data_IF_103839733451
#
_entry.id   IF_103839733451
#
_cell.length_a   1.000
_cell.length_b   1.000
_cell.length_c   1.000
_cell.angle_alpha   90.00
_cell.angle_beta   90.00
_cell.angle_gamma   90.00
#
_symmetry.space_group_name_H-M   'P 1'
#
loop_
_entity.id
_entity.type
_entity.pdbx_description
1 polymer ?
#
# COMPACT_ATOMS: atom_id res chain seq x y z
N UNK A 1 -19.68 18.66 -2.20
CA UNK A 1 -20.77 18.18 -2.64
C UNK A 1 -21.96 18.79 -1.63
N UNK A 2 -23.20 18.38 -1.53
CA UNK A 2 -24.60 18.93 -0.59
C UNK A 2 -24.40 17.85 0.01
N UNK A 3 -24.70 17.90 1.79
CA UNK A 3 -25.11 16.54 2.41
C UNK A 3 -26.26 16.96 3.23
N UNK A 4 -27.12 16.11 3.76
CA UNK A 4 -28.73 16.37 3.93
C UNK A 4 -28.88 15.12 4.61
N UNK A 5 -29.79 15.91 5.84
CA UNK A 5 -29.94 14.77 7.22
C UNK A 5 -30.42 13.81 6.18
N UNK A 6 -31.32 12.54 7.12
CA UNK A 6 -32.03 11.90 6.78
C UNK A 6 -33.80 12.26 6.74
N UNK A 7 -34.72 11.91 6.12
CA UNK A 7 -35.80 12.77 5.76
C UNK A 7 -36.62 12.42 7.69
N UNK A 8 -37.31 14.04 8.16
CA UNK A 8 -38.12 13.34 9.09
C UNK A 8 -39.44 12.36 8.95
N UNK A 9 -39.39 11.33 9.91
CA UNK A 9 -40.48 10.45 10.13
C UNK A 9 -41.70 11.12 9.58
N UNK A 10 -42.40 10.25 8.76
CA UNK A 10 -44.30 10.96 8.22
C UNK A 10 -45.14 10.97 9.52
N UNK A 11 -45.30 12.38 9.53
CA UNK A 11 -46.19 12.59 10.16
C UNK A 11 -47.81 12.30 9.98
N UNK A 12 -47.90 11.89 9.31
CA UNK A 12 -49.65 11.32 8.58
C UNK A 12 -50.63 13.00 8.49
N UNK A 13 -49.66 13.95 7.85
CA UNK A 13 -50.33 15.33 7.20
C UNK A 13 -50.53 15.44 6.29
N UNK A 14 -51.49 15.49 5.59
CA UNK A 14 -51.52 16.22 3.94
C UNK A 14 -50.31 17.05 3.62
N UNK A 15 -49.46 16.24 2.85
CA UNK A 15 -48.81 17.10 1.85
C UNK A 15 -47.44 16.33 1.02
N UNK A 16 -47.02 17.09 0.45
CA UNK A 16 -45.65 15.66 -0.22
C UNK A 16 -44.75 15.59 0.71
N UNK A 17 -44.35 14.26 0.96
CA UNK A 17 -43.35 13.73 1.82
C UNK A 17 -41.67 14.71 1.36
N UNK A 18 -41.06 15.06 3.25
CA UNK A 18 -39.66 15.80 2.55
C UNK A 18 -39.09 14.96 1.83
N UNK A 19 -38.15 15.12 0.97
CA UNK A 19 -37.12 14.20 0.01
C UNK A 19 -35.64 14.22 0.97
N UNK A 20 -35.23 14.94 1.25
CA UNK A 20 -34.25 15.03 2.67
C UNK A 20 -34.56 16.01 3.78
N UNK A 21 -33.64 15.65 4.93
CA UNK A 21 -33.69 16.44 6.25
C UNK A 21 -32.95 18.13 5.97
N UNK A 22 -32.51 18.50 6.98
CA UNK A 22 -31.53 19.98 7.13
C UNK A 22 -30.48 19.42 5.99
N UNK A 23 -29.81 20.44 5.88
CA UNK A 23 -28.66 20.42 5.60
C UNK A 23 -27.65 21.00 6.10
N UNK A 24 -26.81 19.76 6.52
CA UNK A 24 -25.34 19.44 7.12
C UNK A 24 -24.03 20.38 6.72
N UNK A 25 -23.58 20.92 8.13
CA UNK A 25 -22.07 21.24 7.96
C UNK A 25 -21.44 20.43 8.49
N UNK A 26 -20.14 20.11 7.57
CA UNK A 26 -19.26 19.29 8.12
C UNK A 26 -18.80 19.75 9.40
N UNK A 27 -18.20 21.04 9.45
CA UNK A 27 -17.92 21.55 10.74
C UNK A 27 -18.67 21.66 12.13
N UNK A 28 -20.07 21.55 12.17
CA UNK A 28 -20.88 22.08 12.99
C UNK A 28 -21.51 20.53 13.29
N UNK A 29 -21.94 19.98 12.42
CA UNK A 29 -23.44 19.02 12.43
C UNK A 29 -22.81 17.51 13.13
N UNK A 30 -21.30 17.51 12.87
CA UNK A 30 -20.57 16.12 13.28
C UNK A 30 -19.67 16.35 14.15
N UNK A 31 -20.34 15.22 15.10
CA UNK A 31 -19.53 15.14 16.03
C UNK A 31 -18.46 13.95 16.35
N UNK A 32 -17.12 14.37 16.20
CA UNK A 32 -15.78 14.02 16.39
C UNK A 32 -16.00 12.90 17.77
N UNK A 33 -15.22 11.53 17.32
CA UNK A 33 -14.54 10.94 18.85
C UNK A 33 -14.23 11.58 19.60
N UNK A 34 -14.27 10.84 20.71
CA UNK A 34 -13.36 11.34 21.94
C UNK A 34 -12.25 11.26 21.72
N UNK A 35 -11.60 10.25 21.30
CA UNK A 35 -10.13 9.64 21.25
C UNK A 35 -9.92 8.95 20.09
N UNK A 36 -8.62 9.31 19.37
CA UNK A 36 -8.04 9.31 18.36
C UNK A 36 -8.25 7.73 17.94
N UNK A 37 -8.72 7.05 16.64
CA UNK A 37 -8.76 6.22 16.21
C UNK A 37 -7.48 6.29 14.96
N UNK A 38 -6.22 5.80 15.12
CA UNK A 38 -5.11 5.94 14.62
C UNK A 38 -4.39 7.42 14.52
N UNK A 39 -4.42 8.26 13.95
CA UNK A 39 -3.58 9.29 13.89
C UNK A 39 -5.29 10.46 13.52
N UNK A 40 -5.94 10.20 13.67
CA UNK A 40 -7.57 11.29 13.48
C UNK A 40 -8.35 10.60 14.36
N UNK A 41 -9.38 12.12 14.68
CA UNK A 41 -10.65 12.20 15.27
C UNK A 41 -11.19 11.59 14.28
N UNK A 42 -12.59 10.97 14.28
CA UNK A 42 -13.84 10.64 13.71
C UNK A 42 -14.96 10.46 13.94
N UNK A 43 -15.95 10.86 13.01
CA UNK A 43 -17.12 10.70 13.25
C UNK A 43 -17.92 10.10 11.89
N UNK A 44 -19.28 9.34 12.10
CA UNK A 44 -20.00 8.57 10.90
C UNK A 44 -21.50 8.93 11.42
N UNK A 45 -22.14 9.49 10.16
CA UNK A 45 -23.22 9.37 10.53
C UNK A 45 -23.81 9.49 8.86
N UNK A 46 -24.97 9.02 8.93
CA UNK A 46 -26.12 8.38 7.82
C UNK A 46 -26.58 9.32 7.42
N UNK A 47 -26.82 9.58 6.33
CA UNK A 47 -26.97 11.40 4.74
C UNK A 47 -27.39 10.41 4.12
N UNK A 48 -28.29 12.20 3.30
CA UNK A 48 -28.67 11.82 1.56
C UNK A 48 -27.84 13.02 1.05
N UNK A 49 -27.27 12.23 -0.01
CA UNK A 49 -26.29 13.46 -1.19
C UNK A 49 -26.77 13.67 -2.12
N UNK A 50 -26.80 14.38 -2.99
CA UNK A 50 -27.13 14.26 -4.79
C UNK A 50 -26.13 13.66 -5.11
N UNK A 51 -24.87 13.09 -5.00
CA UNK A 51 -24.31 12.30 -5.50
C UNK A 51 -24.22 10.92 -5.96
N UNK A 52 -25.31 10.84 -4.93
CA UNK A 52 -25.96 9.04 -4.89
C UNK A 52 -27.18 8.64 -5.09
N UNK A 53 -27.93 9.96 -5.41
CA UNK A 53 -29.11 10.02 -5.53
C UNK A 53 -30.16 10.16 -4.07
N UNK A 54 -30.91 9.23 -4.18
CA UNK A 54 -31.73 8.56 -3.11
C UNK A 54 -31.55 7.87 -2.12
N UNK A 55 -29.99 7.58 -2.09
CA UNK A 55 -29.49 6.57 -1.41
C UNK A 55 -29.30 6.88 -0.06
N UNK A 56 -29.27 6.17 0.92
CA UNK A 56 -28.52 6.66 2.27
C UNK A 56 -27.12 5.73 2.23
N UNK A 57 -26.24 7.14 2.17
CA UNK A 57 -25.03 6.82 2.49
C UNK A 57 -24.15 7.27 3.71
N UNK A 58 -23.31 6.73 4.15
CA UNK A 58 -22.44 6.39 5.35
C UNK A 58 -21.50 7.77 5.11
N UNK A 59 -21.32 9.00 5.85
CA UNK A 59 -20.34 9.65 5.67
C UNK A 59 -19.65 9.80 7.12
N UNK A 60 -18.39 9.75 6.40
CA UNK A 60 -17.08 9.72 7.22
C UNK A 60 -16.52 11.36 7.46
N UNK A 61 -16.30 12.21 8.79
CA UNK A 61 -15.72 12.75 8.52
C UNK A 61 -14.20 12.41 9.52
N UNK A 62 -13.15 13.26 8.99
CA UNK A 62 -12.32 12.55 9.95
C UNK A 62 -11.13 14.16 9.98
N UNK A 63 -10.31 14.15 11.26
CA UNK A 63 -9.71 15.58 11.36
C UNK A 63 -8.77 14.67 12.11
N UNK A 64 -7.41 15.68 11.93
CA UNK A 64 -6.02 15.02 13.00
C UNK A 64 -6.30 15.91 14.15
N UNK A 65 -6.91 17.34 14.41
CA UNK A 65 -7.25 18.09 15.11
C UNK A 65 -8.95 18.25 15.60
N UNK A 66 -9.18 18.07 16.74
CA UNK A 66 -10.69 18.89 17.06
C UNK A 66 -10.93 20.11 16.57
N UNK A 67 -9.83 20.82 17.23
CA UNK A 67 -10.06 22.42 17.24
C UNK A 67 -9.48 22.97 15.87
N UNK A 68 -8.85 22.11 14.91
CA UNK A 68 -8.81 22.51 13.93
C UNK A 68 -9.28 22.58 12.72
N UNK A 69 -9.57 23.45 11.69
CA UNK A 69 -10.64 23.39 10.28
C UNK A 69 -10.08 22.46 9.93
N UNK A 70 -9.30 21.51 9.57
CA UNK A 70 -8.79 20.71 8.22
C UNK A 70 -9.90 19.39 8.54
N UNK A 71 -11.31 19.49 8.26
CA UNK A 71 -12.45 18.07 8.63
C UNK A 71 -11.92 17.87 6.69
N UNK A 72 -12.05 16.40 6.85
CA UNK A 72 -12.25 15.57 5.70
C UNK A 72 -13.40 15.18 5.45
N UNK A 73 -13.87 14.81 4.28
CA UNK A 73 -15.38 14.00 3.87
C UNK A 73 -15.15 12.82 2.87
N UNK A 74 -15.30 12.04 3.79
CA UNK A 74 -15.39 10.86 2.38
C UNK A 74 -16.87 10.25 2.88
N UNK A 75 -17.15 9.37 1.66
CA UNK A 75 -18.93 8.53 1.55
C UNK A 75 -18.60 7.35 1.70
N UNK A 76 -18.99 6.33 2.21
CA UNK A 76 -19.47 4.68 1.84
C UNK A 76 -20.82 4.37 1.73
N UNK A 77 -20.96 3.98 0.60
CA UNK A 77 -21.93 3.04 -0.32
C UNK A 77 -22.62 1.41 0.65
N UNK A 78 -21.02 0.83 0.98
CA UNK A 78 -21.35 -0.24 2.10
C UNK A 78 -20.78 0.17 3.47
N UNK A 79 -22.35 -0.42 4.28
CA UNK A 79 -22.29 -0.75 5.60
C UNK A 79 -21.06 -1.52 6.29
N UNK A 80 -20.75 -1.17 7.36
CA UNK A 80 -20.16 -2.06 8.00
C UNK A 80 -21.14 -3.73 8.27
N UNK A 81 -22.00 -4.05 8.83
CA UNK A 81 -22.41 -5.15 8.65
C UNK A 81 -22.21 -6.15 7.74
N UNK A 82 -22.33 -5.19 6.29
CA UNK A 82 -21.91 -6.02 4.85
C UNK A 82 -20.44 -6.43 5.04
N UNK A 83 -19.70 -6.22 5.50
CA UNK A 83 -18.24 -6.43 5.87
C UNK A 83 -17.44 -7.22 6.78
N UNK A 84 -18.28 -8.39 6.90
CA UNK A 84 -18.61 -9.42 8.13
C UNK A 84 -17.18 -10.73 7.88
N UNK A 85 -16.86 -10.36 6.81
CA UNK A 85 -15.80 -11.15 6.29
C UNK A 85 -14.07 -10.79 6.73
N UNK A 86 -14.07 -9.21 6.60
CA UNK A 86 -13.39 -8.34 7.27
C UNK A 86 -13.55 -8.13 8.97
N UNK A 87 -14.51 -8.20 9.36
CA UNK A 87 -14.88 -8.20 10.96
C UNK A 87 -13.84 -9.09 12.21
N UNK A 88 -14.09 -10.86 10.92
CA UNK A 88 -13.79 -11.88 11.37
C UNK A 88 -12.02 -12.02 11.37
N UNK A 89 -11.72 -11.41 10.66
CA UNK A 89 -10.04 -11.25 9.89
C UNK A 89 -9.60 -9.98 10.84
N UNK A 90 -10.54 -8.95 11.33
CA UNK A 90 -9.99 -8.02 12.40
C UNK A 90 -9.58 -8.79 14.04
N UNK A 91 -10.73 -9.75 14.44
CA UNK A 91 -10.62 -10.50 15.63
C UNK A 91 -9.30 -11.28 16.13
N UNK A 92 -8.67 -11.49 15.18
CA UNK A 92 -7.45 -12.41 15.26
C UNK A 92 -5.81 -11.28 15.34
N UNK A 93 -6.79 -9.90 14.76
CA UNK A 93 -5.58 -8.96 14.81
C UNK A 93 -4.97 -8.63 15.90
N UNK A 94 -3.94 -7.56 16.22
CA UNK A 94 -3.75 -7.10 17.99
C UNK A 94 -3.96 -5.92 17.74
N UNK A 95 -4.81 -5.26 16.66
CA UNK A 95 -5.60 -3.89 17.26
C UNK A 95 -6.86 -4.33 17.59
N UNK A 96 -7.38 -5.89 17.95
CA UNK A 96 -8.80 -5.67 18.47
C UNK A 96 -8.86 -5.51 20.14
N UNK A 97 -7.78 -4.91 20.66
CA UNK A 97 -8.12 -4.81 22.09
C UNK A 97 -9.15 -3.77 22.19
N UNK A 98 -9.70 -2.61 21.66
CA UNK A 98 -10.69 -1.71 21.73
C UNK A 98 -12.08 -1.87 21.35
N UNK A 99 -12.84 -2.32 22.22
CA UNK A 99 -14.01 -2.25 21.44
C UNK A 99 -15.27 -2.21 20.47
N UNK A 100 -16.31 -2.66 20.41
CA UNK A 100 -17.05 -2.76 19.46
C UNK A 100 -17.61 -1.05 18.59
N UNK A 101 -17.05 -0.22 19.18
CA UNK A 101 -16.89 1.26 18.81
C UNK A 101 -16.28 1.31 17.18
N UNK A 102 -14.87 0.83 16.86
CA UNK A 102 -14.02 0.55 15.84
C UNK A 102 -15.33 0.14 14.26
N UNK A 103 -15.76 -1.05 14.81
CA UNK A 103 -16.54 -1.22 13.72
C UNK A 103 -16.95 -0.58 12.43
N UNK A 104 -17.42 0.28 13.20
CA UNK A 104 -18.34 1.87 12.19
C UNK A 104 -17.22 2.25 11.40
N UNK A 105 -16.21 2.26 11.78
CA UNK A 105 -15.03 2.87 10.42
C UNK A 105 -14.16 1.97 9.66
N UNK A 106 -15.08 0.65 9.51
CA UNK A 106 -13.85 -0.39 8.62
C UNK A 106 -14.02 0.22 7.23
N UNK A 107 -15.04 0.67 6.35
CA UNK A 107 -14.85 1.60 5.44
C UNK A 107 -14.02 2.39 5.21
N UNK A 108 -13.60 2.99 6.15
CA UNK A 108 -12.68 4.32 5.96
C UNK A 108 -11.77 3.56 6.16
N UNK A 109 -11.27 2.75 6.88
CA UNK A 109 -9.93 1.97 7.26
C UNK A 109 -9.61 1.03 5.80
N UNK A 110 -10.05 0.66 5.11
CA UNK A 110 -10.51 -0.11 3.91
C UNK A 110 -9.92 1.10 2.91
N UNK A 111 -10.55 2.32 2.71
CA UNK A 111 -10.33 3.00 1.77
C UNK A 111 -8.67 3.49 1.80
N UNK A 112 -8.10 3.94 3.39
CA UNK A 112 -6.64 4.14 3.47
C UNK A 112 -5.91 2.92 2.49
N UNK A 113 -6.06 1.60 2.49
CA UNK A 113 -5.75 0.63 1.75
C UNK A 113 -5.78 0.77 0.32
N UNK A 114 -6.32 1.99 -0.06
CA UNK A 114 -5.81 2.56 -1.81
C UNK A 114 -4.77 3.50 -1.76
N UNK A 115 -3.75 3.93 -0.71
CA UNK A 115 -2.92 4.78 -1.05
C UNK A 115 -2.10 4.11 -1.07
N UNK A 116 -1.50 2.85 -0.30
CA UNK A 116 -0.62 1.93 -0.73
C UNK A 116 -0.39 1.33 -2.49
N UNK A 117 -1.49 0.93 -3.23
CA UNK A 117 -1.45 1.25 -4.28
C UNK A 117 -0.91 2.47 -5.24
N UNK A 118 -1.12 3.51 -4.90
CA UNK A 118 -0.92 4.46 -5.45
C UNK A 118 0.99 4.89 -5.30
N UNK A 119 1.34 4.49 -4.04
CA UNK A 119 2.81 4.13 -3.82
C UNK A 119 3.19 3.08 -4.76
N UNK A 120 2.61 1.87 -4.79
CA UNK A 120 3.47 0.80 -5.38
C UNK A 120 3.62 1.32 -7.04
N UNK A 121 2.37 2.18 -7.13
CA UNK A 121 2.74 2.54 -8.87
C UNK A 121 3.78 3.36 -9.16
N UNK A 122 3.96 5.06 -7.89
CA UNK A 122 4.95 5.71 -8.34
C UNK A 122 6.69 4.52 -7.92
N UNK A 123 6.32 3.60 -6.88
CA UNK A 123 7.79 2.81 -7.03
C UNK A 123 7.81 2.27 -8.11
N UNK A 124 7.40 0.98 -8.89
CA UNK A 124 7.35 0.64 -9.50
C UNK A 124 7.90 1.56 -11.02
N UNK A 125 7.19 2.82 -11.21
CA UNK A 125 7.48 3.51 -12.21
C UNK A 125 9.15 4.20 -12.17
N UNK A 126 9.21 5.03 -10.82
CA UNK A 126 10.20 5.53 -10.58
C UNK A 126 11.90 4.89 -10.94
N UNK A 127 11.22 3.23 -10.11
CA UNK A 127 12.90 2.44 -9.63
C UNK A 127 12.82 1.06 -10.60
N UNK A 128 11.62 0.64 -11.51
CA UNK A 128 11.20 -0.30 -12.19
C UNK A 128 10.90 -0.05 -13.41
N UNK A 129 10.95 1.17 -13.59
CA UNK A 129 11.13 1.76 -15.56
C UNK A 129 9.78 1.26 -15.73
N UNK A 130 8.51 0.67 -14.91
CA UNK A 130 7.18 0.82 -15.75
C UNK A 130 6.91 1.95 -16.49
N UNK A 131 6.49 1.88 -17.29
CA UNK A 131 5.87 2.79 -18.76
C UNK A 131 7.23 3.24 -19.50
N UNK A 132 8.67 3.27 -19.19
CA UNK A 132 9.80 3.69 -19.89
C UNK A 132 10.54 2.37 -20.98
N UNK A 133 9.77 1.62 -20.74
CA UNK A 133 10.38 0.44 -21.99
C UNK A 133 9.92 0.77 -23.50
N UNK A 134 11.22 0.40 -24.49
CA UNK A 134 10.95 0.64 -25.71
C UNK A 134 9.76 -0.77 -26.72
N UNK A 135 9.49 -1.62 -25.76
CA UNK A 135 9.15 -2.39 -26.37
C UNK A 135 7.86 -2.21 -27.19
N UNK A 136 7.01 -2.64 -28.19
CA UNK A 136 6.43 -2.46 -29.04
C UNK A 136 5.24 -3.16 -29.41
N UNK A 137 5.74 -5.04 -28.88
CA UNK A 137 4.67 -6.02 -29.34
C UNK A 137 3.92 -6.06 -27.79
N UNK A 138 2.66 -6.09 -28.14
CA UNK A 138 1.49 -7.11 -27.05
C UNK A 138 2.47 -7.84 -25.58
N UNK A 139 3.07 -8.86 -26.60
CA UNK A 139 2.98 -9.74 -25.91
C UNK A 139 4.33 -9.46 -24.78
N UNK A 140 5.21 -8.41 -25.54
CA UNK A 140 6.31 -8.52 -24.84
C UNK A 140 6.41 -6.98 -24.02
N UNK A 141 5.32 -6.25 -24.31
CA UNK A 141 4.81 -5.64 -23.04
C UNK A 141 4.11 -6.38 -21.60
N UNK A 142 2.98 -7.24 -22.27
CA UNK A 142 2.40 -7.95 -21.22
C UNK A 142 4.00 -8.81 -19.85
N UNK A 143 4.55 -9.29 -21.07
CA UNK A 143 6.18 -10.03 -20.39
C UNK A 143 6.73 -8.83 -19.36
N UNK A 144 6.87 -8.11 -19.86
CA UNK A 144 7.62 -7.15 -19.24
C UNK A 144 6.76 -6.43 -17.80
N UNK A 145 5.65 -6.11 -17.95
CA UNK A 145 4.52 -5.79 -16.86
C UNK A 145 4.61 -6.71 -15.77
N UNK A 146 4.37 -7.91 -15.97
CA UNK A 146 4.44 -8.66 -15.35
C UNK A 146 6.06 -9.56 -14.52
N UNK A 147 7.25 -9.29 -15.28
CA UNK A 147 8.27 -9.41 -14.77
C UNK A 147 8.43 -7.99 -13.82
N UNK A 148 8.00 -6.52 -14.05
CA UNK A 148 8.01 -5.34 -13.13
C UNK A 148 7.26 -6.10 -11.87
N UNK A 149 6.20 -6.43 -12.00
CA UNK A 149 5.26 -6.72 -11.01
C UNK A 149 6.01 -8.20 -9.76
N UNK A 150 6.96 -8.94 -10.81
CA UNK A 150 7.22 -10.57 -9.49
C UNK A 150 8.75 -9.69 -9.30
N UNK A 151 9.28 -8.73 -9.54
CA UNK A 151 10.45 -8.63 -9.38
C UNK A 151 9.96 -7.35 -7.77
N UNK A 152 9.08 -6.21 -7.92
CA UNK A 152 8.68 -5.57 -7.12
C UNK A 152 8.03 -6.07 -5.67
N UNK A 153 7.10 -7.50 -5.84
CA UNK A 153 6.92 -8.33 -4.77
C UNK A 153 7.44 -8.83 -4.57
N UNK A 154 8.79 -9.30 -4.83
CA UNK A 154 9.77 -10.51 -4.62
C UNK A 154 10.75 -9.05 -3.32
N UNK A 155 10.94 -8.30 -4.16
CA UNK A 155 11.71 -7.07 -3.39
C UNK A 155 10.79 -6.59 -2.27
N UNK A 156 9.55 -6.82 -2.06
CA UNK A 156 8.49 -6.16 -0.88
C UNK A 156 8.42 -7.48 0.20
N UNK A 157 8.98 -8.81 -0.42
CA UNK A 157 8.44 -10.06 0.85
C UNK A 157 9.97 -10.41 0.84
N UNK A 158 11.11 -10.32 0.29
CA UNK A 158 12.50 -10.96 0.71
C UNK A 158 12.83 -10.36 2.57
N UNK A 159 12.40 -9.30 2.47
CA UNK A 159 13.04 -8.26 3.70
C UNK A 159 12.38 -9.66 5.65
N UNK A 160 11.17 -9.99 4.70
CA UNK A 160 10.15 -10.70 5.78
C UNK A 160 10.33 -11.84 5.88
N UNK A 161 11.78 -12.48 4.66
CA UNK A 161 11.15 -14.20 4.67
C UNK A 161 12.77 -14.45 4.95
N UNK A 162 13.49 -13.67 4.77
CA UNK A 162 14.98 -13.78 4.56
C UNK A 162 15.86 -13.05 6.06
N UNK A 163 16.24 -14.11 7.26
CA UNK A 163 16.95 -12.87 8.61
C UNK A 163 18.07 -12.42 7.61
N UNK A 164 18.82 -12.40 7.06
CA UNK A 164 20.12 -11.33 6.26
C UNK A 164 19.40 -9.90 5.51
N UNK A 165 18.12 -9.92 5.00
CA UNK A 165 17.51 -8.89 4.67
C UNK A 165 16.46 -8.62 5.78
N UNK A 166 16.27 -8.88 7.15
CA UNK A 166 15.28 -8.45 7.98
C UNK A 166 15.51 -6.88 8.34
N UNK A 167 16.57 -6.34 8.56
CA UNK A 167 16.94 -4.77 8.42
C UNK A 167 16.54 -3.82 7.81
N UNK A 168 15.78 -4.07 6.61
CA UNK A 168 15.75 -3.84 5.64
C UNK A 168 13.91 -3.34 5.43
N UNK A 169 13.26 -4.37 6.29
CA UNK A 169 11.76 -4.04 6.56
C UNK A 169 11.21 -2.95 6.98
N UNK A 170 11.97 -1.71 7.69
CA UNK A 170 12.33 -0.77 7.86
C UNK A 170 12.02 0.21 6.75
N UNK A 171 12.79 0.09 6.15
CA UNK A 171 13.72 0.69 4.90
C UNK A 171 12.86 1.09 3.68
N UNK A 172 13.33 1.95 2.99
CA UNK A 172 12.41 2.25 1.53
C UNK A 172 12.97 1.26 0.73
N UNK A 173 12.59 0.52 -0.25
CA UNK A 173 12.12 -0.24 -1.04
C UNK A 173 13.76 0.17 -1.96
N UNK A 174 13.42 1.48 -2.27
CA UNK A 174 15.12 2.07 -3.49
C UNK A 174 16.43 1.04 -2.44
N UNK A 175 16.58 1.72 -0.90
CA UNK A 175 17.55 1.51 -0.35
C UNK A 175 17.93 -0.25 -0.68
N UNK A 176 16.67 -1.18 -0.03
CA UNK A 176 16.89 -2.34 -0.12
C UNK A 176 16.81 -2.70 -1.61
N UNK A 177 16.56 -2.68 -3.02
CA UNK A 177 16.74 -2.81 -3.60
C UNK A 177 18.70 -2.32 -4.32
N UNK A 178 19.14 -0.96 -4.36
CA UNK A 178 20.32 -0.80 -4.11
C UNK A 178 21.34 -2.03 -3.26
N UNK A 179 21.12 -1.88 -2.22
CA UNK A 179 21.87 -3.03 -1.49
C UNK A 179 21.58 -4.55 -2.10
N UNK A 180 20.24 -5.01 -2.21
CA UNK A 180 20.53 -6.45 -3.33
C UNK A 180 21.38 -6.40 -4.03
N UNK A 181 21.44 -5.23 -4.93
CA UNK A 181 21.99 -5.55 -6.29
C UNK A 181 23.56 -5.30 -6.31
N UNK A 182 24.16 -4.85 -5.36
CA UNK A 182 25.53 -4.73 -4.91
C UNK A 182 25.96 -6.17 -4.62
N UNK A 183 24.83 -6.88 -3.71
CA UNK A 183 25.18 -8.18 -3.21
C UNK A 183 25.47 -9.01 -4.05
N UNK A 184 24.50 -9.16 -5.22
CA UNK A 184 24.23 -9.95 -7.06
C UNK A 184 25.54 -9.51 -7.35
N UNK A 185 25.85 -8.20 -7.64
CA UNK A 185 26.75 -7.99 -8.55
C UNK A 185 28.15 -8.44 -7.61
N UNK A 186 28.37 -8.61 -6.14
CA UNK A 186 29.63 -9.07 -6.01
C UNK A 186 29.94 -10.67 -6.10
N UNK A 187 28.45 -11.32 -5.70
CA UNK A 187 28.36 -12.79 -6.30
C UNK A 187 28.52 -13.07 -7.20
N UNK A 188 28.19 -12.66 -8.47
CA UNK A 188 28.29 -12.31 -9.81
C UNK A 188 30.01 -12.51 -10.43
N UNK A 189 30.66 -11.13 -9.85
CA UNK A 189 31.76 -10.80 -9.71
C UNK A 189 32.71 -11.88 -9.37
N UNK A 190 32.67 -12.47 -8.12
CA UNK A 190 33.52 -13.58 -7.56
C UNK A 190 33.07 -15.24 -8.28
N UNK A 191 31.83 -15.36 -8.72
CA UNK A 191 31.31 -16.53 -9.80
C UNK A 191 32.75 -16.31 -10.84
N UNK A 192 32.29 -15.25 -11.41
CA UNK A 192 33.37 -15.24 -12.58
C UNK A 192 34.75 -15.06 -12.62
N UNK A 193 35.22 -14.86 -11.14
CA UNK A 193 36.44 -14.23 -10.76
C UNK A 193 37.05 -15.86 -10.44
N UNK A 194 36.03 -16.37 -9.92
CA UNK A 194 36.70 -17.92 -9.75
C UNK A 194 37.13 -19.03 -10.46
N UNK A 195 35.97 -19.07 -11.68
CA UNK A 195 35.96 -19.80 -13.20
C UNK A 195 36.88 -19.10 -13.62
N UNK A 196 37.49 -17.75 -13.72
CA UNK A 196 38.63 -17.51 -14.51
C UNK A 196 39.48 -18.31 -14.16
N UNK A 197 39.79 -18.07 -13.01
CA UNK A 197 41.09 -18.28 -12.18
C UNK A 197 41.51 -19.64 -11.93
N UNK A 198 40.20 -20.71 -12.25
CA UNK A 198 40.03 -22.31 -12.31
C UNK A 198 40.36 -22.56 -13.89
N UNK A 199 40.14 -21.84 -15.04
CA UNK A 199 40.35 -21.98 -15.90
C UNK A 199 41.46 -21.56 -16.00
N UNK A 200 41.91 -20.96 -15.76
CA UNK A 200 43.61 -20.17 -15.46
C UNK A 200 44.51 -21.14 -15.12
N UNK A 201 44.64 -21.93 -13.71
CA UNK A 201 45.31 -23.00 -13.28
C UNK A 201 45.11 -24.24 -14.37
N UNK A 202 43.69 -24.29 -14.91
CA UNK A 202 44.05 -25.79 -15.38
C UNK A 202 44.54 -25.26 -17.17
N UNK A 203 44.83 -24.31 -17.27
CA UNK A 203 45.54 -23.66 -18.64
C UNK A 203 47.18 -24.61 -17.99
N UNK A 204 47.60 -24.83 -19.16
CA UNK A 204 49.26 -25.30 -19.47
C UNK A 204 50.31 -24.10 -19.16
N UNK A 205 49.39 -23.15 -19.74
CA UNK A 205 50.33 -21.99 -20.06
C UNK A 205 50.69 -21.27 -18.45
N UNK A 206 49.71 -21.28 -17.11
CA UNK A 206 49.88 -20.98 -16.30
C UNK A 206 51.34 -21.74 -15.67
N UNK A 207 50.87 -23.15 -15.71
CA UNK A 207 51.94 -24.20 -15.12
C UNK A 207 53.39 -24.27 -15.60
N UNK A 208 53.55 -23.70 -17.17
CA UNK A 208 54.49 -23.34 -17.67
C UNK A 208 55.31 -22.45 -17.29
N UNK A 209 54.33 -21.05 -17.48
CA UNK A 209 54.99 -19.73 -16.75
C UNK A 209 56.00 -19.99 -15.22
N UNK A 210 55.02 -20.82 -13.99
CA UNK A 210 55.81 -21.05 -13.18
C UNK A 210 56.83 -22.09 -13.19
N UNK A 211 56.42 -22.94 -13.94
CA UNK A 211 58.08 -23.68 -14.17
C UNK A 211 59.17 -23.02 -14.60
N UNK A 212 58.68 -21.81 -15.50
CA UNK A 212 59.75 -21.12 -16.16
C UNK A 212 60.65 -20.45 -14.71
N UNK A 213 59.36 -19.54 -14.24
CA UNK A 213 60.04 -18.50 -12.82
C UNK A 213 60.91 -19.31 -12.02
N UNK A 214 60.61 -20.97 -11.38
CA UNK A 214 61.25 -21.72 -10.32
C UNK A 214 62.74 -21.85 -11.06
N UNK A 215 62.75 -22.01 -12.78
CA UNK A 215 64.03 -22.16 -13.16
C UNK A 215 64.95 -21.34 -13.20
N UNK A 216 64.55 -19.70 -12.93
CA UNK A 216 65.25 -18.41 -13.13
C UNK A 216 65.78 -18.27 -11.81
N UNK A 217 65.14 -18.95 -10.89
CA UNK A 217 65.54 -18.61 -9.38
C UNK A 217 66.81 -19.73 -8.98
N UNK A 218 67.23 -20.63 -9.59
CA UNK A 218 68.12 -21.42 -9.67
C UNK A 218 69.05 -21.44 -10.32
#
# INVERSE_FOLDING_TARGET
>A
SVIYDLPPQRTGKRGRPALHGKKLSIQDDFTLSDEKIGDYYMAVRHVLTNVFGKRTVLAYVTSADKAAGGRRLFFSTVFPEQLQIFCAWQEKSPLNQTGSSRMQFIPLMLYAFRWPIEVSYYEQKTFWSLCSYMVRSRRGIEMLVNLINISYCAMKLLPYQDEAFFKYQTESVQEFRFALSEQIRQQVFYAIFVEKVETSIKSNALINALKHLIKKQG
#
